data_IF_415907851276
#
_entry.id   IF_415907851276
#
_cell.length_a   1.000
_cell.length_b   1.000
_cell.length_c   1.000
_cell.angle_alpha   90.00
_cell.angle_beta   90.00
_cell.angle_gamma   90.00
#
_symmetry.space_group_name_H-M   'P 1'
#
loop_
_entity.id
_entity.type
_entity.pdbx_description
1 polymer ?
#
# COMPACT_ATOMS: atom_id res chain seq x y z
N UNK A 1 38.89 -46.52 8.24
CA UNK A 1 38.94 -46.25 6.61
C UNK A 1 37.62 -46.95 6.44
N UNK A 2 36.07 -46.55 6.67
CA UNK A 2 35.90 -45.51 5.97
C UNK A 2 35.81 -45.76 4.46
N UNK A 3 34.21 -46.17 4.36
CA UNK A 3 33.70 -45.66 3.22
C UNK A 3 32.27 -46.19 2.90
N UNK A 4 32.07 -44.98 2.81
CA UNK A 4 30.65 -44.59 2.58
C UNK A 4 30.00 -44.71 0.91
N UNK A 5 28.42 -44.79 0.91
CA UNK A 5 27.47 -44.47 0.65
C UNK A 5 27.21 -45.07 -1.06
N UNK A 6 25.95 -45.96 -1.24
CA UNK A 6 24.81 -45.03 -1.32
C UNK A 6 23.81 -45.96 -1.71
N UNK A 7 22.52 -45.88 -1.24
CA UNK A 7 21.52 -46.33 -2.34
C UNK A 7 20.99 -44.79 -3.02
N UNK A 8 20.35 -44.69 -4.05
CA UNK A 8 19.33 -43.84 -4.94
C UNK A 8 17.64 -44.16 -4.41
N UNK A 9 17.65 -43.43 -3.52
CA UNK A 9 16.03 -43.36 -3.52
C UNK A 9 15.53 -42.03 -4.52
N UNK A 10 14.75 -42.25 -5.47
CA UNK A 10 13.67 -41.37 -6.25
C UNK A 10 12.81 -41.40 -5.09
N UNK A 11 12.32 -40.36 -4.91
CA UNK A 11 10.62 -40.02 -4.16
C UNK A 11 10.07 -38.73 -5.33
N UNK A 12 8.70 -39.90 -5.81
CA UNK A 12 7.63 -38.74 -6.57
C UNK A 12 6.62 -38.12 -5.40
N UNK A 13 5.70 -37.75 -5.74
CA UNK A 13 4.78 -37.38 -5.14
C UNK A 13 4.33 -35.90 -3.77
N UNK A 14 3.74 -35.32 -3.90
CA UNK A 14 2.51 -34.99 -2.95
C UNK A 14 2.35 -33.44 -2.38
N UNK A 15 2.31 -32.39 -3.11
CA UNK A 15 1.72 -31.38 -3.06
C UNK A 15 1.16 -31.05 -1.79
N UNK A 16 0.73 -31.07 -0.45
CA UNK A 16 -0.98 -31.13 -0.06
C UNK A 16 -1.36 -29.68 0.05
N UNK A 17 -2.48 -29.61 -0.51
CA UNK A 17 -3.44 -28.36 -0.70
C UNK A 17 -3.36 -28.34 0.85
N UNK A 18 -3.16 -26.81 1.22
CA UNK A 18 -3.82 -26.14 2.74
C UNK A 18 -4.50 -25.55 2.27
N UNK A 19 -6.21 -25.92 2.97
CA UNK A 19 -7.35 -25.27 2.94
C UNK A 19 -7.32 -24.25 3.78
N UNK A 20 -7.78 -23.14 3.15
CA UNK A 20 -8.43 -21.84 4.03
C UNK A 20 -9.94 -22.08 4.19
N UNK A 21 -10.41 -22.12 5.39
CA UNK A 21 -11.98 -21.84 4.97
C UNK A 21 -11.88 -20.55 5.28
N UNK A 22 -12.75 -19.78 4.88
CA UNK A 22 -13.31 -18.40 4.96
C UNK A 22 -15.20 -18.78 5.19
N UNK A 23 -15.37 -18.73 6.29
CA UNK A 23 -16.74 -18.44 6.48
C UNK A 23 -17.11 -17.14 6.95
N UNK A 24 -18.15 -16.74 5.90
CA UNK A 24 -18.47 -15.25 5.79
C UNK A 24 -19.69 -15.46 6.23
N UNK A 25 -20.06 -15.46 7.34
CA UNK A 25 -22.03 -15.24 8.02
C UNK A 25 -22.44 -14.14 8.36
N UNK A 26 -23.13 -13.66 7.12
CA UNK A 26 -23.99 -12.36 6.81
C UNK A 26 -25.43 -12.76 7.56
N UNK A 27 -25.98 -12.13 8.40
CA UNK A 27 -27.10 -11.67 9.41
C UNK A 27 -27.40 -10.81 8.53
N UNK A 28 -28.70 -10.86 7.86
CA UNK A 28 -29.38 -9.87 7.45
C UNK A 28 -30.02 -9.33 7.76
N UNK A 29 -30.56 -8.03 8.45
CA UNK A 29 -31.72 -7.37 9.20
C UNK A 29 -32.11 -6.90 8.66
N UNK A 30 -33.04 -6.74 7.79
CA UNK A 30 -34.10 -6.00 6.88
C UNK A 30 -35.29 -5.06 7.51
N UNK A 31 -34.84 -3.98 7.80
CA UNK A 31 -35.39 -2.89 8.07
C UNK A 31 -36.16 -2.03 7.38
N UNK A 32 -37.25 -2.16 7.03
CA UNK A 32 -38.15 -1.42 5.84
C UNK A 32 -37.97 0.19 6.31
N UNK A 33 -36.93 0.31 5.65
CA UNK A 33 -36.70 2.14 5.36
C UNK A 33 -37.80 2.67 4.29
N UNK A 34 -38.83 3.46 4.84
CA UNK A 34 -39.41 4.65 3.41
C UNK A 34 -38.17 5.67 2.84
N UNK A 35 -38.18 4.79 2.11
CA UNK A 35 -38.48 5.69 0.40
C UNK A 35 -37.49 7.25 0.37
N UNK A 36 -36.51 7.40 0.25
CA UNK A 36 -35.80 8.05 -0.48
C UNK A 36 -34.81 7.35 -1.18
N UNK A 37 -35.32 7.21 -2.42
CA UNK A 37 -34.35 6.39 -3.71
C UNK A 37 -32.54 7.11 -3.35
N UNK A 38 -32.05 5.63 -3.02
CA UNK A 38 -30.56 5.84 -2.41
C UNK A 38 -29.62 7.01 -3.70
N UNK A 39 -28.98 8.26 -3.22
CA UNK A 39 -28.59 8.75 -4.16
C UNK A 39 -27.90 7.87 -4.84
N UNK A 40 -27.81 7.86 -6.04
CA UNK A 40 -26.56 6.78 -6.74
C UNK A 40 -25.27 7.45 -7.20
N UNK A 41 -24.71 7.32 -6.23
CA UNK A 41 -23.16 8.19 -6.18
C UNK A 41 -22.31 7.74 -7.08
N UNK A 42 -22.91 6.69 -8.29
CA UNK A 42 -21.96 5.63 -9.14
C UNK A 42 -21.53 6.90 -10.43
N UNK A 43 -22.73 7.18 -10.60
CA UNK A 43 -23.16 8.81 -11.74
C UNK A 43 -22.03 9.81 -11.54
N UNK A 44 -21.63 10.09 -10.42
CA UNK A 44 -20.88 10.52 -9.95
C UNK A 44 -19.31 10.51 -11.17
N UNK A 45 -19.04 9.30 -10.84
CA UNK A 45 -17.82 8.92 -11.46
C UNK A 45 -17.68 8.61 -12.88
N UNK A 46 -19.49 8.19 -13.22
CA UNK A 46 -19.17 8.57 -14.89
C UNK A 46 -19.00 9.85 -15.20
N UNK A 47 -19.29 10.93 -14.73
CA UNK A 47 -19.09 12.38 -14.86
C UNK A 47 -17.77 12.92 -14.59
N UNK A 48 -17.14 12.54 -13.79
CA UNK A 48 -15.61 13.23 -13.38
C UNK A 48 -15.35 14.14 -14.96
N UNK A 49 -14.81 14.97 -14.04
CA UNK A 49 -13.96 15.67 -15.03
C UNK A 49 -12.49 15.09 -15.90
N UNK A 50 -12.23 15.35 -16.70
CA UNK A 50 -11.19 14.51 -17.50
C UNK A 50 -9.12 14.40 -16.55
N UNK A 51 -9.62 15.56 -15.61
CA UNK A 51 -8.10 15.49 -14.60
C UNK A 51 -8.21 14.30 -13.71
N UNK A 52 -9.40 13.69 -13.20
CA UNK A 52 -10.04 13.23 -12.36
C UNK A 52 -10.19 11.90 -12.85
N UNK A 53 -10.43 11.28 -14.10
CA UNK A 53 -10.70 10.32 -14.56
C UNK A 53 -9.80 8.95 -14.36
N UNK A 54 -8.39 10.01 -14.41
CA UNK A 54 -6.77 9.08 -14.46
C UNK A 54 -6.46 8.55 -12.91
N UNK A 55 -6.79 9.70 -12.14
CA UNK A 55 -6.89 9.36 -10.84
C UNK A 55 -8.12 7.99 -9.99
N UNK A 56 -8.99 7.95 -10.67
CA UNK A 56 -10.49 7.33 -10.27
C UNK A 56 -10.19 5.94 -10.83
N UNK A 57 -9.46 5.73 -12.37
CA UNK A 57 -8.93 4.55 -13.02
C UNK A 57 -7.56 3.85 -12.29
N UNK A 58 -7.03 4.62 -11.49
CA UNK A 58 -5.60 4.36 -11.03
C UNK A 58 -6.03 3.60 -9.51
N UNK A 59 -7.09 4.33 -9.10
CA UNK A 59 -7.30 4.38 -7.42
C UNK A 59 -8.21 2.94 -7.65
N UNK A 60 -9.06 2.78 -8.92
CA UNK A 60 -10.37 1.92 -8.54
C UNK A 60 -11.44 2.20 -7.48
N UNK A 61 -11.88 3.47 -7.78
CA UNK A 61 -12.58 4.41 -6.65
C UNK A 61 -14.31 4.06 -6.93
N UNK A 62 -14.66 4.05 -5.30
CA UNK A 62 -16.14 3.87 -5.40
C UNK A 62 -16.10 4.80 -4.53
N UNK A 63 -17.81 5.66 -4.02
CA UNK A 63 -18.61 6.71 -3.61
C UNK A 63 -19.83 6.17 -2.87
N UNK A 64 -19.73 5.88 -1.25
CA UNK A 64 -20.70 5.20 -0.62
C UNK A 64 -21.26 6.11 0.51
N UNK A 65 -22.50 6.02 1.20
CA UNK A 65 -23.10 6.94 1.99
C UNK A 65 -22.57 6.09 3.19
N UNK A 66 -21.81 6.60 4.40
CA UNK A 66 -21.25 6.31 5.45
C UNK A 66 -21.26 7.24 7.25
N UNK A 67 -22.38 7.39 7.13
CA UNK A 67 -23.06 8.43 8.50
C UNK A 67 -22.27 8.11 10.17
N UNK A 68 -22.00 6.38 9.88
CA UNK A 68 -21.86 6.14 11.03
C UNK A 68 -19.77 6.24 10.96
N UNK A 69 -19.58 5.58 9.99
CA UNK A 69 -18.17 5.61 9.66
C UNK A 69 -17.55 7.33 10.57
N UNK A 70 -18.20 8.29 9.11
CA UNK A 70 -18.05 9.67 9.61
C UNK A 70 -17.87 10.31 10.80
N UNK A 71 -19.02 9.70 11.64
CA UNK A 71 -19.30 10.15 13.03
C UNK A 71 -18.31 9.44 14.22
N UNK A 72 -18.01 8.41 13.29
CA UNK A 72 -16.54 7.58 14.57
C UNK A 72 -15.32 8.22 14.34
N UNK A 73 -14.99 8.82 12.84
CA UNK A 73 -13.85 9.42 12.61
C UNK A 73 -14.22 10.77 12.85
N UNK A 74 -15.43 11.61 13.32
CA UNK A 74 -15.70 13.15 13.38
C UNK A 74 -15.42 14.09 12.21
N UNK A 75 -15.62 13.30 10.98
CA UNK A 75 -15.02 14.03 9.30
C UNK A 75 -16.09 14.00 8.66
N UNK A 76 -16.84 15.01 8.12
CA UNK A 76 -17.77 14.83 6.62
C UNK A 76 -17.98 14.33 5.69
N UNK A 77 -16.27 13.91 5.49
CA UNK A 77 -15.79 13.18 4.24
C UNK A 77 -14.66 12.16 4.76
N UNK A 78 -14.53 10.90 4.33
CA UNK A 78 -13.18 10.39 4.45
C UNK A 78 -13.17 9.04 3.72
N UNK A 79 -11.92 9.44 3.05
CA UNK A 79 -11.16 8.13 1.96
C UNK A 79 -10.41 7.57 2.36
N UNK A 80 -10.82 6.11 2.29
CA UNK A 80 -9.95 4.93 2.87
C UNK A 80 -9.50 4.34 1.46
N UNK A 81 -8.22 3.71 1.64
CA UNK A 81 -7.59 2.90 0.71
C UNK A 81 -7.26 1.65 1.22
N UNK A 82 -7.40 0.47 0.14
CA UNK A 82 -6.96 -0.76 0.51
C UNK A 82 -5.37 -1.06 -0.73
N UNK A 83 -4.43 -0.96 0.17
CA UNK A 83 -3.36 -1.70 -0.86
C UNK A 83 -3.57 -3.60 -0.31
N UNK A 84 -3.10 -3.66 -2.17
CA UNK A 84 -2.74 -4.75 -2.32
C UNK A 84 -1.71 -5.29 -3.32
N UNK A 85 -0.79 -5.92 -2.30
CA UNK A 85 0.81 -6.50 -3.13
C UNK A 85 0.85 -7.77 -2.99
N UNK A 86 1.19 -8.79 -4.68
CA UNK A 86 0.79 -10.04 -4.54
C UNK A 86 2.21 -9.50 -5.38
N UNK A 87 3.17 -10.71 -4.73
CA UNK A 87 4.05 -11.02 -4.70
C UNK A 87 4.73 -12.90 -5.10
N UNK A 88 6.10 -12.74 -5.57
CA UNK A 88 6.83 -14.36 -6.04
C UNK A 88 7.91 -13.91 -5.56
N UNK A 89 8.92 -14.95 -4.92
CA UNK A 89 9.92 -15.22 -5.19
C UNK A 89 10.73 -16.20 -5.12
N UNK A 90 12.25 -16.29 -5.16
CA UNK A 90 13.19 -17.25 -5.04
C UNK A 90 14.10 -16.72 -3.52
N UNK A 91 14.84 -17.54 -3.19
CA UNK A 91 15.76 -17.45 -2.38
C UNK A 91 16.95 -18.57 -2.50
N UNK A 92 18.43 -17.87 -1.79
CA UNK A 92 19.28 -18.80 -1.63
C UNK A 92 20.04 -18.14 -0.28
N UNK A 93 20.39 -19.25 0.76
CA UNK A 93 20.64 -19.21 1.68
C UNK A 93 22.69 -19.15 1.49
N UNK A 94 22.92 -18.01 1.81
CA UNK A 94 24.35 -17.41 1.66
C UNK A 94 25.27 -18.20 2.58
N UNK A 95 24.80 -18.21 3.78
CA UNK A 95 25.80 -18.26 4.58
C UNK A 95 25.00 -18.64 6.20
N UNK A 96 25.04 -20.04 6.83
CA UNK A 96 24.48 -20.30 8.29
C UNK A 96 25.61 -20.78 9.25
N UNK A 97 25.49 -19.93 10.55
CA UNK A 97 26.76 -20.05 11.40
C UNK A 97 25.82 -20.38 12.53
N UNK A 98 26.53 -21.36 13.11
CA UNK A 98 26.16 -21.87 15.18
C UNK A 98 26.58 -21.07 15.95
N UNK A 99 25.80 -20.85 16.33
CA UNK A 99 26.71 -19.79 17.68
C UNK A 99 26.02 -19.44 19.02
N UNK A 100 26.79 -20.62 20.47
CA UNK A 100 26.06 -20.63 21.43
C UNK A 100 24.48 -21.36 21.12
N UNK A 101 23.95 -22.07 20.33
CA UNK A 101 23.04 -22.57 20.30
C UNK A 101 22.12 -21.95 19.51
N UNK A 102 22.14 -20.92 18.86
CA UNK A 102 21.41 -20.34 18.04
C UNK A 102 22.29 -20.07 16.23
N UNK A 103 21.26 -20.84 15.45
CA UNK A 103 21.79 -20.57 14.21
C UNK A 103 21.25 -18.99 13.27
N UNK A 104 22.46 -18.63 12.95
CA UNK A 104 22.22 -17.54 12.09
C UNK A 104 22.31 -18.00 10.78
N UNK A 105 21.38 -17.52 9.88
CA UNK A 105 21.33 -17.48 8.30
C UNK A 105 21.29 -16.27 7.91
N UNK A 106 22.16 -16.23 6.90
CA UNK A 106 21.88 -15.24 5.83
C UNK A 106 21.23 -15.43 4.37
N UNK A 107 20.59 -14.51 3.81
CA UNK A 107 19.33 -15.30 3.14
C UNK A 107 19.33 -13.76 2.12
N UNK A 108 19.71 -14.07 0.63
CA UNK A 108 19.48 -13.54 -0.34
C UNK A 108 17.64 -13.90 -0.75
N UNK A 109 16.82 -12.93 -1.12
CA UNK A 109 15.51 -13.26 -1.83
C UNK A 109 15.87 -12.58 -2.87
N UNK A 110 15.16 -12.73 -3.67
CA UNK A 110 14.79 -12.12 -5.17
C UNK A 110 13.27 -12.21 -5.29
N UNK A 111 12.78 -11.19 -5.13
CA UNK A 111 11.35 -10.66 -5.97
C UNK A 111 10.95 -11.18 -6.94
N UNK A 112 9.78 -11.26 -7.50
CA UNK A 112 9.74 -11.15 -9.25
C UNK A 112 8.24 -10.59 -9.15
N UNK A 113 8.31 -9.42 -9.77
CA UNK A 113 7.31 -8.73 -10.41
C UNK A 113 5.96 -8.49 -9.59
N UNK A 114 6.16 -7.72 -8.27
CA UNK A 114 5.24 -7.36 -7.75
C UNK A 114 3.84 -6.45 -8.52
N UNK A 115 2.79 -7.13 -7.95
CA UNK A 115 0.98 -7.07 -8.35
C UNK A 115 1.16 -6.10 -7.33
N UNK A 116 0.86 -4.98 -7.83
CA UNK A 116 0.51 -3.36 -7.26
C UNK A 116 -0.86 -3.78 -7.59
N UNK A 117 -2.23 -3.40 -6.36
CA UNK A 117 -3.20 -2.52 -6.66
C UNK A 117 -3.49 -1.93 -5.46
N UNK A 118 -4.47 -1.08 -5.87
CA UNK A 118 -4.74 0.14 -5.36
C UNK A 118 -6.21 0.53 -5.26
N UNK A 119 -7.34 0.16 -4.30
CA UNK A 119 -8.79 0.40 -4.26
C UNK A 119 -9.03 1.82 -3.14
N UNK A 120 -9.90 2.23 -3.70
CA UNK A 120 -10.72 3.49 -2.97
C UNK A 120 -12.10 3.23 -2.66
N UNK A 121 -12.55 3.93 -1.30
CA UNK A 121 -13.69 4.12 -0.68
C UNK A 121 -13.75 5.49 -0.17
N UNK A 122 -14.75 6.62 -0.67
CA UNK A 122 -14.60 8.19 -0.61
C UNK A 122 -16.25 7.62 -0.10
N UNK A 123 -15.98 7.91 1.59
CA UNK A 123 -16.97 7.80 2.32
C UNK A 123 -17.99 9.61 2.46
N UNK A 124 -18.96 9.52 2.43
CA UNK A 124 -19.64 11.08 2.38
C UNK A 124 -21.08 10.93 3.18
N UNK A 125 -21.67 12.18 3.70
CA UNK A 125 -22.84 11.90 4.69
C UNK A 125 -23.92 11.15 3.33
N UNK A 126 -24.91 10.82 3.96
CA UNK A 126 -26.36 10.09 3.33
C UNK A 126 -26.99 11.05 2.49
N UNK A 127 -26.80 12.34 3.10
CA UNK A 127 -27.82 13.74 2.67
C UNK A 127 -26.85 14.57 1.72
N UNK A 128 -25.68 14.48 1.61
CA UNK A 128 -24.32 14.83 1.38
C UNK A 128 -24.88 14.70 -0.39
N UNK A 129 -25.61 15.86 -1.42
CA UNK A 129 -25.93 15.77 -2.36
C UNK A 129 -26.09 16.76 -3.19
N UNK A 130 -24.85 17.54 -3.49
CA UNK A 130 -24.52 18.68 -4.15
C UNK A 130 -25.20 18.62 -5.70
N UNK A 131 -25.72 20.22 -6.15
CA UNK A 131 -25.82 20.05 -7.28
C UNK A 131 -24.31 19.42 -8.31
N UNK A 132 -23.85 20.00 -8.17
CA UNK A 132 -22.39 19.52 -8.65
C UNK A 132 -21.17 18.99 -7.88
N UNK A 133 -20.91 17.43 -7.83
CA UNK A 133 -20.14 17.11 -6.61
C UNK A 133 -19.07 17.41 -7.24
N UNK A 134 -18.49 18.15 -8.41
CA UNK A 134 -16.78 18.02 -8.66
C UNK A 134 -16.87 19.30 -8.51
N UNK A 135 -17.15 20.60 -8.33
CA UNK A 135 -17.46 21.77 -7.91
C UNK A 135 -16.97 21.70 -6.33
N UNK A 136 -17.18 20.80 -5.21
CA UNK A 136 -17.26 20.74 -3.88
C UNK A 136 -16.09 20.65 -3.52
N UNK A 137 -15.89 21.40 -2.51
CA UNK A 137 -14.56 21.10 -1.71
C UNK A 137 -14.69 19.95 -1.24
N UNK A 138 -15.33 19.55 -0.58
CA UNK A 138 -15.04 18.03 0.27
C UNK A 138 -14.68 16.92 -0.94
N UNK A 139 -15.41 16.68 -2.08
CA UNK A 139 -15.04 15.88 -3.13
C UNK A 139 -13.73 16.28 -3.48
N UNK A 140 -13.18 17.42 -3.84
CA UNK A 140 -11.87 17.81 -4.18
C UNK A 140 -10.79 17.46 -2.97
N UNK A 141 -10.97 17.83 -1.77
CA UNK A 141 -10.25 17.30 -0.87
C UNK A 141 -10.04 15.42 -0.69
N UNK A 142 -11.21 15.32 -0.71
CA UNK A 142 -11.08 13.45 -0.95
C UNK A 142 -10.51 12.83 -2.04
N UNK A 143 -10.34 13.78 -3.20
CA UNK A 143 -9.38 13.40 -4.66
C UNK A 143 -8.10 13.67 -4.37
N UNK A 144 -7.37 14.58 -3.19
CA UNK A 144 -6.87 15.00 -3.01
C UNK A 144 -5.83 13.47 -2.27
N UNK A 145 -6.68 12.97 -1.34
CA UNK A 145 -6.29 11.83 -0.83
C UNK A 145 -5.50 10.36 -2.09
N UNK A 146 -6.77 10.24 -2.95
CA UNK A 146 -6.52 9.61 -3.89
C UNK A 146 -5.19 10.24 -4.87
N UNK A 147 -4.97 11.02 -4.73
CA UNK A 147 -3.46 11.62 -5.46
C UNK A 147 -2.43 11.23 -5.00
N UNK A 148 -2.34 11.26 -3.37
CA UNK A 148 -1.31 10.82 -2.24
C UNK A 148 -1.08 9.50 -2.66
N UNK A 149 -1.91 8.17 -2.52
CA UNK A 149 -2.15 7.04 -2.51
C UNK A 149 -1.99 6.29 -3.95
N UNK A 150 -1.93 7.29 -4.94
CA UNK A 150 -2.03 6.61 -6.65
C UNK A 150 -0.83 7.04 -7.41
N UNK A 151 0.40 8.34 -6.11
CA UNK A 151 1.23 8.47 -6.77
C UNK A 151 2.24 7.80 -7.55
N UNK A 152 2.87 7.92 -8.63
CA UNK A 152 3.54 7.21 -9.21
C UNK A 152 5.25 6.47 -8.58
N UNK A 153 5.65 7.52 -7.36
CA UNK A 153 6.25 7.01 -6.63
C UNK A 153 6.03 6.14 -5.53
N UNK A 154 4.70 5.53 -5.19
CA UNK A 154 4.58 4.93 -4.33
C UNK A 154 4.72 3.16 -5.22
N UNK A 155 4.14 3.30 -6.22
CA UNK A 155 5.14 2.05 -7.07
C UNK A 155 6.78 1.21 -6.93
N UNK A 156 7.23 2.66 -7.23
CA UNK A 156 8.52 3.17 -7.61
C UNK A 156 9.26 2.33 -6.32
N UNK A 157 8.25 3.08 -5.52
CA UNK A 157 8.98 2.77 -3.30
C UNK A 157 8.74 0.66 -3.26
N UNK A 158 7.28 0.44 -3.72
CA UNK A 158 6.73 -0.93 -3.78
C UNK A 158 8.03 -1.64 -4.31
N UNK A 159 8.50 -1.18 -6.09
CA UNK A 159 9.16 -1.98 -6.58
C UNK A 159 10.80 -1.72 -5.94
N UNK A 160 11.18 -0.79 -5.31
CA UNK A 160 12.08 -0.82 -4.58
C UNK A 160 12.81 -1.47 -3.39
N UNK A 161 11.71 -1.57 -2.92
CA UNK A 161 11.25 -2.66 -1.38
C UNK A 161 11.52 -3.90 -1.25
N UNK A 162 10.37 -4.29 -2.63
CA UNK A 162 9.85 -5.81 -3.03
C UNK A 162 10.26 -6.01 -4.72
N UNK A 163 11.14 -5.42 -5.50
CA UNK A 163 11.65 -6.08 -6.36
C UNK A 163 13.64 -5.69 -6.32
N UNK A 164 13.94 -5.08 -5.18
CA UNK A 164 15.41 -5.46 -5.15
C UNK A 164 15.38 -7.04 -4.55
N UNK A 165 16.95 -7.51 -4.88
CA UNK A 165 17.62 -8.60 -4.16
C UNK A 165 17.71 -8.08 -2.69
N UNK A 166 16.81 -8.62 -1.69
CA UNK A 166 17.01 -8.05 -0.52
C UNK A 166 18.13 -9.05 0.22
N UNK A 167 18.59 -8.58 1.16
CA UNK A 167 19.28 -9.95 2.12
C UNK A 167 19.07 -9.83 3.56
N UNK A 168 18.57 -10.79 4.05
CA UNK A 168 18.00 -11.03 5.36
C UNK A 168 18.98 -11.22 6.42
N UNK A 169 19.10 -11.32 7.50
CA UNK A 169 19.87 -11.95 8.79
C UNK A 169 18.38 -12.67 9.62
N UNK A 170 18.60 -13.97 9.65
CA UNK A 170 17.37 -14.36 10.50
C UNK A 170 18.00 -15.55 11.48
N UNK A 171 17.75 -15.77 12.68
CA UNK A 171 17.94 -16.47 14.15
C UNK A 171 17.23 -17.07 14.65
N UNK A 172 17.76 -18.57 14.32
CA UNK A 172 16.49 -19.19 15.38
C UNK A 172 17.37 -19.79 17.01
N UNK A 173 16.62 -20.01 17.64
CA UNK A 173 17.38 -20.81 19.04
C UNK A 173 16.84 -21.85 18.82
N UNK A 174 17.74 -22.47 18.20
CA UNK A 174 18.42 -24.24 17.97
C UNK A 174 19.25 -24.22 17.26
N UNK A 175 20.00 -25.31 17.80
CA UNK A 175 21.05 -26.13 16.90
C UNK A 175 21.38 -26.47 15.98
N UNK A 176 20.24 -26.80 15.36
CA UNK A 176 19.78 -27.68 13.91
C UNK A 176 19.49 -26.33 13.25
N UNK A 177 20.38 -26.51 11.79
CA UNK A 177 20.11 -25.76 10.49
C UNK A 177 18.52 -25.48 10.54
N UNK A 178 18.00 -24.26 9.90
CA UNK A 178 16.61 -24.14 9.90
C UNK A 178 16.24 -24.33 8.19
N UNK A 179 15.01 -25.14 8.94
CA UNK A 179 14.33 -25.56 7.70
C UNK A 179 13.59 -24.88 6.55
N UNK A 180 13.42 -25.60 5.18
CA UNK A 180 12.88 -24.34 4.33
C UNK A 180 11.53 -24.05 4.71
N UNK A 181 10.81 -24.95 5.24
CA UNK A 181 9.66 -24.06 5.72
C UNK A 181 10.04 -22.76 6.87
N UNK A 182 10.31 -23.15 8.12
CA UNK A 182 10.91 -21.95 8.71
C UNK A 182 11.68 -20.61 7.87
N UNK A 183 12.34 -20.83 7.01
CA UNK A 183 12.97 -19.85 6.47
C UNK A 183 11.67 -18.91 5.13
N UNK A 184 11.05 -19.91 4.70
CA UNK A 184 9.68 -19.11 4.11
C UNK A 184 8.65 -18.63 5.22
N UNK A 185 8.28 -18.48 6.10
CA UNK A 185 7.99 -18.12 7.39
C UNK A 185 8.54 -17.18 7.34
N UNK A 186 9.96 -16.49 7.67
CA UNK A 186 10.34 -15.70 7.99
C UNK A 186 10.13 -14.37 6.82
N UNK A 187 10.81 -15.29 5.56
CA UNK A 187 10.47 -14.12 4.90
C UNK A 187 8.98 -13.95 4.13
N UNK A 188 8.31 -14.67 4.38
CA UNK A 188 6.78 -13.97 4.68
C UNK A 188 6.76 -13.26 5.51
N UNK A 189 6.49 -13.22 6.55
CA UNK A 189 6.77 -11.92 7.96
C UNK A 189 7.40 -10.70 7.47
N UNK A 190 8.93 -10.94 7.35
CA UNK A 190 9.37 -9.81 6.96
C UNK A 190 9.11 -9.06 5.72
N UNK A 191 7.89 -9.63 4.71
CA UNK A 191 7.57 -9.31 3.84
C UNK A 191 6.46 -8.53 4.01
N UNK A 192 5.09 -8.98 4.96
CA UNK A 192 4.54 -8.43 5.54
C UNK A 192 4.62 -7.05 6.20
N UNK A 193 5.68 -7.00 6.55
CA UNK A 193 6.27 -5.76 7.79
C UNK A 193 6.48 -4.61 6.64
N UNK A 194 7.25 -5.10 5.81
CA UNK A 194 7.99 -4.40 4.39
C UNK A 194 6.38 -3.43 3.73
N UNK A 195 5.63 -4.52 3.46
CA UNK A 195 4.07 -4.30 3.00
C UNK A 195 3.17 -2.64 4.11
N UNK A 196 3.32 -3.40 5.24
CA UNK A 196 2.55 -2.47 6.34
C UNK A 196 3.34 -1.09 6.57
N UNK A 197 4.72 -0.92 6.13
CA UNK A 197 5.58 -0.11 6.05
C UNK A 197 5.29 1.38 5.09
N UNK A 198 4.89 0.29 3.80
CA UNK A 198 4.67 1.23 2.32
C UNK A 198 3.16 1.60 2.97
N UNK A 199 2.48 1.12 3.48
CA UNK A 199 1.08 1.35 4.14
C UNK A 199 0.41 2.24 4.66
N UNK A 200 2.06 2.39 5.46
CA UNK A 200 1.76 3.42 6.57
C UNK A 200 2.60 4.58 5.79
N UNK A 201 3.47 4.39 5.39
CA UNK A 201 3.95 5.90 4.38
C UNK A 201 2.82 6.95 3.98
N UNK A 202 1.81 5.89 2.95
CA UNK A 202 0.73 6.38 2.45
C UNK A 202 -0.22 7.11 3.40
N UNK A 203 -0.79 6.06 4.74
CA UNK A 203 -1.40 6.86 5.83
C UNK A 203 -0.46 8.61 6.50
N UNK A 204 0.71 8.38 6.64
CA UNK A 204 1.56 9.55 6.78
C UNK A 204 1.09 10.38 6.10
N UNK A 205 1.07 10.47 4.82
CA UNK A 205 0.67 11.63 4.00
C UNK A 205 -0.88 11.97 3.62
N UNK A 206 -1.28 10.95 4.27
CA UNK A 206 -3.26 11.12 4.19
C UNK A 206 -2.89 12.22 5.53
N UNK A 207 -2.70 11.82 7.02
CA UNK A 207 -2.83 12.73 7.70
C UNK A 207 -1.85 14.13 7.42
N UNK A 208 -0.89 14.09 6.91
CA UNK A 208 0.04 15.39 6.63
C UNK A 208 -1.27 16.05 5.64
N UNK A 209 -2.18 15.66 4.76
CA UNK A 209 -3.13 16.70 3.79
C UNK A 209 -4.16 17.03 4.58
N UNK A 210 -4.77 15.76 5.50
CA UNK A 210 -5.52 16.68 6.49
C UNK A 210 -5.43 17.95 7.71
N UNK A 211 -4.05 17.34 8.35
CA UNK A 211 -3.94 18.44 9.20
C UNK A 211 -3.33 19.84 8.33
N UNK A 212 -2.52 19.90 7.23
CA UNK A 212 -2.53 21.25 6.30
C UNK A 212 -4.25 21.95 5.92
N UNK A 213 -4.54 20.95 5.04
CA UNK A 213 -6.19 21.33 4.71
C UNK A 213 -7.01 21.41 5.53
N UNK A 214 -6.57 21.36 7.38
CA UNK A 214 -7.63 21.31 8.47
C UNK A 214 -9.11 20.18 7.82
N UNK A 215 -8.60 19.42 7.53
CA UNK A 215 -9.68 17.89 6.81
C UNK A 215 -10.29 18.38 5.70
N UNK A 216 -9.66 19.03 4.60
CA UNK A 216 -10.86 19.89 3.78
C UNK A 216 -11.27 21.08 3.99
N UNK A 217 -11.25 21.99 4.69
CA UNK A 217 -11.73 23.58 5.93
C UNK A 217 -10.72 24.60 5.58
N UNK A 218 -9.53 24.30 4.69
CA UNK A 218 -9.06 25.58 4.42
C UNK A 218 -8.19 24.59 2.82
N UNK A 219 -7.78 25.79 2.25
CA UNK A 219 -6.91 25.32 0.86
C UNK A 219 -5.30 25.28 1.27
N UNK A 220 -4.55 24.44 1.04
CA UNK A 220 -3.42 24.34 1.07
C UNK A 220 -2.33 25.66 0.43
N UNK A 221 -1.99 26.18 1.09
CA UNK A 221 -1.52 27.43 0.37
C UNK A 221 -0.18 26.79 -0.69
N UNK A 222 0.55 25.80 -0.21
CA UNK A 222 1.77 25.81 -1.74
C UNK A 222 1.62 24.19 -1.76
N UNK A 223 0.30 23.73 -2.48
CA UNK A 223 -0.02 22.71 -2.53
C UNK A 223 0.55 22.18 -3.63
N UNK A 224 0.74 22.57 -4.43
CA UNK A 224 2.10 22.03 -5.25
C UNK A 224 3.41 21.84 -4.80
N UNK A 225 4.23 22.83 -3.92
CA UNK A 225 5.50 22.18 -2.70
C UNK A 225 4.65 20.87 -2.21
N UNK A 226 3.86 20.64 -1.89
CA UNK A 226 3.09 19.27 -1.00
C UNK A 226 3.44 18.31 -1.71
N UNK A 227 2.97 17.88 -2.77
CA UNK A 227 2.76 16.76 -3.38
C UNK A 227 4.46 16.92 -4.00
N UNK A 228 4.81 17.86 -4.38
CA UNK A 228 6.26 17.80 -5.01
C UNK A 228 6.96 17.04 -3.89
N UNK A 229 6.93 17.46 -2.78
CA UNK A 229 8.21 16.53 -1.55
C UNK A 229 7.37 15.37 -1.12
N UNK A 230 6.52 15.08 -1.04
CA UNK A 230 6.18 13.63 -0.91
C UNK A 230 6.95 12.60 -1.28
N UNK A 231 6.80 11.60 -0.68
CA UNK A 231 7.67 10.49 -1.01
C UNK A 231 9.53 10.58 -1.33
N UNK A 232 9.73 11.96 -1.61
CA UNK A 232 11.32 12.71 -1.44
C UNK A 232 11.70 11.54 -0.76
N UNK A 233 13.39 11.46 -0.90
CA UNK A 233 14.52 10.38 -0.15
C UNK A 233 14.27 10.41 1.43
N UNK A 234 14.53 12.51 1.53
CA UNK A 234 14.41 13.01 3.03
C UNK A 234 12.93 12.89 3.14
N UNK A 235 11.77 12.46 2.60
CA UNK A 235 10.71 12.66 3.44
C UNK A 235 10.19 11.28 4.05
N UNK A 236 11.12 10.12 3.15
CA UNK A 236 10.98 8.95 3.57
C UNK A 236 11.43 8.40 4.57
N UNK A 237 12.77 9.04 4.92
CA UNK A 237 13.69 9.51 6.15
C UNK A 237 12.77 9.83 7.35
N UNK A 238 12.38 11.19 7.04
CA UNK A 238 11.72 11.49 8.40
C UNK A 238 10.69 10.67 8.92
N UNK A 239 9.62 10.26 8.08
CA UNK A 239 8.87 8.91 8.31
C UNK A 239 9.39 7.98 9.50
N UNK A 240 10.52 7.67 9.03
CA UNK A 240 11.43 6.89 10.51
C UNK A 240 11.18 5.41 10.59
N UNK A 241 10.43 4.76 9.52
CA UNK A 241 10.20 3.43 9.36
C UNK A 241 10.97 2.03 9.21
N UNK A 242 10.68 1.25 9.67
CA UNK A 242 11.52 0.04 10.05
C UNK A 242 12.69 -0.78 8.43
N UNK A 243 11.50 -0.08 7.68
CA UNK A 243 12.21 -0.91 5.93
C UNK A 243 12.73 0.23 5.67
N UNK A 244 12.29 1.73 5.51
CA UNK A 244 13.32 2.84 5.11
C UNK A 244 14.47 2.98 5.78
N UNK A 245 14.68 2.93 6.82
CA UNK A 245 16.01 2.97 7.57
C UNK A 245 17.30 2.31 7.03
N UNK A 246 16.73 0.87 6.30
CA UNK A 246 18.01 -0.20 5.70
C UNK A 246 18.45 0.75 4.53
N UNK A 247 17.97 1.66 3.78
CA UNK A 247 18.27 1.99 2.43
C UNK A 247 19.18 3.36 2.73
N UNK A 248 20.15 3.61 2.18
CA UNK A 248 20.74 4.32 1.56
C UNK A 248 20.20 5.69 1.10
N UNK A 249 20.56 7.16 1.65
CA UNK A 249 19.79 8.04 1.39
C UNK A 249 19.85 8.09 0.02
N UNK A 250 21.10 7.82 -1.01
CA UNK A 250 20.96 7.77 -2.40
C UNK A 250 19.88 6.64 -3.22
N UNK A 251 19.77 5.26 -2.43
CA UNK A 251 18.24 4.92 -2.95
C UNK A 251 17.23 5.05 -2.84
N UNK A 252 16.60 5.87 -2.12
CA UNK A 252 15.69 6.45 -1.19
C UNK A 252 15.35 7.53 -2.03
N UNK A 253 16.66 8.43 -2.65
CA UNK A 253 16.59 9.27 -3.71
C UNK A 253 15.83 9.24 -4.88
N UNK A 254 16.97 7.68 -5.20
CA UNK A 254 16.60 6.84 -6.78
C UNK A 254 15.14 6.97 -6.54
N UNK A 255 14.48 6.43 -5.56
CA UNK A 255 13.05 6.01 -6.11
C UNK A 255 12.13 7.14 -5.71
N UNK A 256 12.89 8.00 -5.20
CA UNK A 256 12.00 9.20 -4.41
C UNK A 256 11.42 10.75 -5.88
N UNK A 257 12.90 10.52 -6.89
CA UNK A 257 13.12 11.09 -8.29
C UNK A 257 13.28 10.65 -9.08
N UNK A 258 12.94 8.73 -9.08
CA UNK A 258 13.01 7.82 -10.69
C UNK A 258 12.33 8.24 -11.39
N UNK A 259 10.73 8.91 -11.08
CA UNK A 259 10.15 9.90 -12.17
C UNK A 259 10.48 11.52 -12.03
N UNK A 260 10.49 11.90 -12.84
CA UNK A 260 10.85 13.42 -13.12
C UNK A 260 10.07 14.45 -12.42
N UNK A 261 10.17 15.11 -11.62
CA UNK A 261 8.79 15.83 -11.40
C UNK A 261 7.92 16.25 -12.94
N UNK A 262 8.58 16.92 -13.77
CA UNK A 262 8.55 17.13 -14.93
C UNK A 262 7.73 16.39 -15.81
N UNK A 263 7.51 14.97 -15.33
CA UNK A 263 6.64 14.25 -15.84
C UNK A 263 5.87 13.65 -15.13
N UNK A 264 5.73 13.89 -14.05
CA UNK A 264 4.20 13.98 -12.86
C UNK A 264 4.09 15.18 -13.69
N UNK A 265 4.41 16.04 -13.35
CA UNK A 265 3.94 17.94 -13.74
C UNK A 265 3.13 17.73 -15.36
N UNK A 266 3.23 16.56 -16.00
CA UNK A 266 2.24 16.44 -17.27
C UNK A 266 0.96 16.20 -16.37
N UNK A 267 1.33 15.03 -15.58
CA UNK A 267 0.28 14.84 -14.67
C UNK A 267 -0.68 15.75 -13.72
N UNK A 268 0.31 16.79 -13.26
CA UNK A 268 -0.37 18.06 -12.41
C UNK A 268 -0.57 19.20 -12.94
N UNK A 269 -0.24 19.35 -13.52
CA UNK A 269 -0.20 21.03 -14.00
C UNK A 269 -1.41 21.39 -15.41
N UNK A 270 -1.91 19.94 -15.84
CA UNK A 270 -3.32 20.29 -16.97
C UNK A 270 -4.67 20.58 -16.37
N UNK A 271 -4.51 20.38 -14.85
CA UNK A 271 -5.73 19.91 -13.72
C UNK A 271 -5.53 20.74 -12.80
N UNK A 272 -4.73 21.99 -12.50
CA UNK A 272 -4.45 22.32 -11.53
C UNK A 272 -4.18 23.34 -11.44
N UNK A 273 -3.48 24.06 -12.36
CA UNK A 273 -3.34 25.78 -12.36
C UNK A 273 -4.40 26.76 -12.72
N UNK A 274 -5.16 26.67 -12.10
CA UNK A 274 -6.39 27.73 -12.78
C UNK A 274 -7.05 27.94 -11.78
N UNK A 275 -7.18 27.31 -10.39
CA UNK A 275 -7.73 27.31 -9.06
C UNK A 275 -7.28 27.82 -7.94
#
# INVERSE_FOLDING_TARGET
>A
MSSCARPHLRFLNGIPFCRVLFFWGWVAVTGVALGQSPIDRSKWLSMAPGEYVRLIQAGNVSIQASDALLLQKDKVGATEFKLQIGYRYTYTIVEVEEQEGTQLARIRVMYQRPKFRITHVIHVESDFSPPDPWSSRLIKHEMDHLAVSTDPRVRAIVDGVLGATTSYEFRWEQSAAPTDKQIREEINRSSVERIADIEKIIQLAYDQLDDRSVQGNRNIDSRGEFFQNLYTGRWLQEANLKTFRTYAAGELETWGNSIPVSKLEMHYRESWQER
#
